data_IF_784295856115
#
_entry.id   IF_784295856115
#
_cell.length_a   1.000
_cell.length_b   1.000
_cell.length_c   1.000
_cell.angle_alpha   90.00
_cell.angle_beta   90.00
_cell.angle_gamma   90.00
#
_symmetry.space_group_name_H-M   'P 1'
#
loop_
_entity.id
_entity.type
_entity.pdbx_description
1 polymer ?
#
# COMPACT_ATOMS: atom_id res chain seq x y z
N UNK A 1 -21.91 11.48 10.18
CA UNK A 1 -23.30 11.65 9.05
C UNK A 1 -22.89 12.11 8.41
N UNK A 2 -21.80 11.67 6.99
CA UNK A 2 -21.65 12.13 5.79
C UNK A 2 -22.58 12.16 5.02
N UNK A 3 -23.51 12.23 4.81
CA UNK A 3 -24.69 12.38 3.71
C UNK A 3 -23.93 12.13 2.08
N UNK A 4 -23.85 11.23 1.17
CA UNK A 4 -24.69 11.14 -0.23
C UNK A 4 -24.42 12.13 -0.74
N UNK A 5 -23.51 12.40 -1.29
CA UNK A 5 -22.58 13.45 -2.54
C UNK A 5 -22.10 12.41 -3.38
N UNK A 6 -22.11 11.34 -3.86
CA UNK A 6 -21.35 10.63 -5.19
C UNK A 6 -22.47 10.48 -5.61
N UNK A 7 -23.38 11.46 -5.93
CA UNK A 7 -24.11 11.64 -6.89
C UNK A 7 -23.39 12.02 -8.13
N UNK A 8 -23.70 10.71 -9.25
CA UNK A 8 -22.93 10.89 -10.90
C UNK A 8 -23.00 11.75 -11.60
N UNK A 9 -22.29 12.93 -11.03
CA UNK A 9 -22.13 14.30 -11.86
C UNK A 9 -21.59 13.97 -13.15
N UNK A 10 -22.41 14.10 -13.92
CA UNK A 10 -21.75 13.65 -15.13
C UNK A 10 -20.91 14.69 -16.14
N UNK A 11 -19.57 14.07 -16.52
CA UNK A 11 -18.68 14.46 -17.27
C UNK A 11 -17.65 14.15 -17.57
N UNK A 12 -16.22 14.29 -16.60
CA UNK A 12 -15.28 13.77 -17.03
C UNK A 12 -14.12 13.57 -15.75
N UNK A 13 -14.75 13.07 -14.81
CA UNK A 13 -13.89 12.12 -13.82
C UNK A 13 -13.53 10.98 -13.84
N UNK A 14 -12.40 10.73 -13.67
CA UNK A 14 -11.49 9.58 -13.79
C UNK A 14 -11.46 9.03 -12.24
N UNK A 15 -11.50 7.98 -12.20
CA UNK A 15 -11.57 7.25 -10.68
C UNK A 15 -10.81 6.34 -10.32
N UNK A 16 -10.29 6.52 -9.58
CA UNK A 16 -8.89 5.78 -8.88
C UNK A 16 -9.74 4.50 -7.62
N UNK A 17 -9.53 3.74 -8.59
CA UNK A 17 -10.19 2.14 -7.69
C UNK A 17 -9.48 1.41 -6.67
N UNK A 18 -9.70 1.85 -5.50
CA UNK A 18 -8.38 0.72 -4.87
C UNK A 18 -9.01 -0.50 -4.40
N UNK A 19 -8.04 -1.62 -4.65
CA UNK A 19 -8.32 -2.70 -4.63
C UNK A 19 -7.25 -3.60 -3.44
N UNK A 20 -7.32 -3.82 -2.46
CA UNK A 20 -6.41 -4.48 -1.69
C UNK A 20 -7.17 -6.13 -1.51
N UNK A 21 -5.98 -7.03 -0.96
CA UNK A 21 -6.13 -8.59 -0.87
C UNK A 21 -7.38 -8.96 -0.77
N UNK A 22 -7.92 -8.32 0.68
CA UNK A 22 -9.36 -8.49 1.09
C UNK A 22 -10.53 -8.40 -0.11
N UNK A 23 -10.12 -7.09 -1.17
CA UNK A 23 -11.56 -7.29 -2.14
C UNK A 23 -11.00 -8.73 -3.02
N UNK A 24 -9.76 -8.58 -2.96
CA UNK A 24 -8.97 -9.78 -4.29
C UNK A 24 -9.60 -11.06 -3.93
N UNK A 25 -9.90 -11.23 -2.79
CA UNK A 25 -9.81 -12.88 -1.78
C UNK A 25 -11.45 -13.29 -2.71
N UNK A 26 -12.27 -12.60 -3.74
CA UNK A 26 -13.73 -13.72 -4.27
C UNK A 26 -13.24 -13.79 -5.43
N UNK A 27 -11.92 -13.71 -6.14
CA UNK A 27 -11.82 -14.27 -7.39
C UNK A 27 -12.56 -13.67 -8.87
N UNK A 28 -12.93 -12.23 -8.59
CA UNK A 28 -13.23 -11.61 -9.59
C UNK A 28 -12.37 -11.70 -11.10
N UNK A 29 -12.91 -12.52 -11.67
CA UNK A 29 -12.14 -12.67 -13.11
C UNK A 29 -12.21 -11.78 -14.17
N UNK A 30 -12.66 -10.63 -13.88
CA UNK A 30 -13.00 -9.24 -14.56
C UNK A 30 -12.85 -7.68 -14.30
N UNK A 31 -12.53 -7.16 -14.79
CA UNK A 31 -12.60 -6.01 -14.26
C UNK A 31 -14.17 -5.16 -13.66
N UNK A 32 -15.41 -5.55 -14.45
CA UNK A 32 -16.20 -5.20 -13.46
C UNK A 32 -16.47 -5.03 -12.35
N UNK A 33 -16.54 -7.01 -12.36
CA UNK A 33 -16.46 -7.56 -11.03
C UNK A 33 -15.69 -7.44 -9.65
N UNK A 34 -14.49 -6.80 -10.23
CA UNK A 34 -13.35 -6.39 -9.15
C UNK A 34 -13.84 -4.70 -9.01
N UNK A 35 -14.61 -3.81 -10.18
CA UNK A 35 -14.69 -2.94 -9.60
C UNK A 35 -15.35 -2.44 -8.44
N UNK A 36 -16.84 -3.78 -8.62
CA UNK A 36 -18.22 -3.99 -8.37
C UNK A 36 -17.64 -4.05 -6.98
N UNK A 37 -17.10 -5.27 -6.79
CA UNK A 37 -16.74 -5.33 -5.50
C UNK A 37 -16.18 -4.56 -4.62
N UNK A 38 -15.06 -3.20 -5.11
CA UNK A 38 -14.43 -3.02 -4.77
C UNK A 38 -15.61 -1.21 -4.06
N UNK A 39 -16.20 -0.64 -4.95
CA UNK A 39 -17.64 0.04 -4.21
C UNK A 39 -18.14 -0.83 -3.10
N UNK A 40 -18.74 -2.19 -3.60
CA UNK A 40 -19.58 -2.90 -2.52
C UNK A 40 -18.77 -2.66 -0.73
N UNK A 41 -17.80 -2.76 -0.72
CA UNK A 41 -16.42 -3.20 -0.13
C UNK A 41 -16.26 -1.62 0.85
N UNK A 42 -16.20 -0.62 -0.06
CA UNK A 42 -16.30 0.99 0.30
C UNK A 42 -18.07 1.22 0.87
N UNK A 43 -18.85 0.46 0.99
CA UNK A 43 -20.32 0.61 1.13
C UNK A 43 -20.91 1.46 0.38
N UNK A 44 -20.55 1.79 -1.26
CA UNK A 44 -21.29 1.98 -2.43
C UNK A 44 -21.71 0.70 -3.16
N UNK A 45 -22.61 1.64 -3.91
CA UNK A 45 -23.22 0.57 -4.58
C UNK A 45 -23.39 1.37 -6.38
N UNK A 46 -22.97 0.21 -7.12
CA UNK A 46 -22.50 0.91 -8.88
C UNK A 46 -22.94 -0.34 -9.61
N UNK A 47 -23.82 -0.35 -10.73
CA UNK A 47 -24.60 -0.95 -11.43
C UNK A 47 -23.67 -1.17 -12.27
N UNK A 48 -23.91 -2.51 -13.09
CA UNK A 48 -22.98 -2.97 -13.95
C UNK A 48 -23.00 -2.60 -15.24
N UNK A 49 -23.57 -1.79 -15.82
CA UNK A 49 -23.95 -0.60 -16.80
C UNK A 49 -22.96 0.50 -16.66
N UNK A 50 -23.06 0.97 -15.70
CA UNK A 50 -22.56 2.20 -15.12
C UNK A 50 -21.02 2.04 -14.90
N UNK A 51 -20.59 0.84 -14.49
CA UNK A 51 -19.13 -0.07 -14.69
C UNK A 51 -18.66 0.41 -16.34
N UNK A 52 -19.35 -0.64 -17.13
CA UNK A 52 -19.31 -0.84 -18.41
C UNK A 52 -19.34 0.44 -19.35
N UNK A 53 -20.05 1.43 -18.98
CA UNK A 53 -20.22 2.86 -19.48
C UNK A 53 -18.72 3.34 -18.91
N UNK A 54 -18.49 3.51 -17.93
CA UNK A 54 -16.84 4.07 -17.33
C UNK A 54 -16.03 3.24 -18.04
N UNK A 55 -15.79 1.95 -18.22
CA UNK A 55 -14.56 1.21 -18.89
C UNK A 55 -14.30 1.91 -20.29
N UNK A 56 -16.24 1.84 -20.95
CA UNK A 56 -15.66 2.35 -22.51
C UNK A 56 -15.14 3.53 -22.40
N UNK A 57 -15.57 4.47 -21.89
CA UNK A 57 -14.94 5.81 -21.44
C UNK A 57 -13.77 6.05 -20.69
N UNK A 58 -12.90 4.78 -20.64
CA UNK A 58 -11.46 4.87 -19.62
C UNK A 58 -11.47 5.63 -18.62
N UNK A 59 -12.63 5.86 -17.84
CA UNK A 59 -12.82 6.56 -16.51
C UNK A 59 -11.86 5.94 -15.38
N UNK A 60 -11.79 4.36 -15.46
CA UNK A 60 -11.36 4.17 -14.56
C UNK A 60 -9.49 3.68 -14.37
N UNK A 61 -9.18 3.59 -13.67
CA UNK A 61 -7.65 3.18 -12.81
C UNK A 61 -8.05 2.32 -11.60
N UNK A 62 -7.36 0.98 -11.79
CA UNK A 62 -7.02 0.28 -10.65
C UNK A 62 -5.55 0.54 -9.80
N UNK A 63 -5.69 0.61 -8.74
CA UNK A 63 -4.34 0.80 -7.83
C UNK A 63 -5.16 -0.81 -7.05
N UNK A 64 -4.02 -1.66 -7.05
CA UNK A 64 -3.58 -2.59 -7.08
C UNK A 64 -2.66 -2.56 -6.01
N UNK A 65 -3.37 -2.88 -4.58
CA UNK A 65 -2.37 -3.29 -3.30
C UNK A 65 -1.90 -4.40 -2.88
N UNK A 66 -0.52 -4.86 -2.63
CA UNK A 66 -0.15 -5.64 -1.64
C UNK A 66 -0.01 -7.19 -2.83
N UNK A 67 0.09 -6.85 -4.25
CA UNK A 67 0.20 -8.39 -4.94
C UNK A 67 1.04 -9.28 -4.11
N UNK A 68 1.84 -9.33 -3.82
CA UNK A 68 2.68 -10.18 -3.10
C UNK A 68 1.96 -10.89 -1.83
N UNK A 69 1.14 -10.48 -1.39
CA UNK A 69 0.17 -10.72 0.22
C UNK A 69 -1.34 -11.83 -0.66
N UNK A 70 -1.32 -11.54 -1.82
CA UNK A 70 -2.33 -12.36 -2.64
C UNK A 70 -2.04 -13.90 -2.22
N UNK A 71 -3.07 -14.64 -2.60
CA UNK A 71 -2.66 -16.73 -2.99
C UNK A 71 -2.71 -16.84 -4.73
N UNK A 72 -1.95 -17.79 -4.75
CA UNK A 72 -1.16 -17.76 -6.59
C UNK A 72 -2.53 -18.00 -7.54
N UNK A 73 -3.83 -18.41 -7.06
CA UNK A 73 -4.67 -18.50 -7.59
C UNK A 73 -5.16 -17.14 -7.90
N UNK A 74 -5.63 -16.07 -7.23
CA UNK A 74 -5.47 -14.30 -7.30
C UNK A 74 -5.10 -14.08 -8.01
N UNK A 75 -3.80 -14.15 -7.91
CA UNK A 75 -2.71 -13.65 -8.42
C UNK A 75 -2.78 -14.27 -10.13
N UNK A 76 -2.44 -15.69 -10.69
CA UNK A 76 -3.20 -16.07 -11.68
C UNK A 76 -4.05 -15.42 -12.64
N UNK A 77 -5.48 -15.50 -11.72
CA UNK A 77 -6.51 -14.78 -12.28
C UNK A 77 -6.38 -13.46 -12.68
N UNK A 78 -5.96 -12.42 -12.08
CA UNK A 78 -5.26 -11.21 -12.02
C UNK A 78 -3.90 -11.20 -12.96
N UNK A 79 -3.42 -12.19 -13.68
CA UNK A 79 -2.29 -12.02 -14.60
C UNK A 79 -3.31 -12.17 -16.11
N UNK A 80 -4.20 -13.15 -16.20
CA UNK A 80 -5.12 -13.46 -17.24
C UNK A 80 -5.70 -11.85 -17.77
N UNK A 81 -6.71 -11.35 -16.36
CA UNK A 81 -7.43 -9.94 -16.52
C UNK A 81 -6.30 -9.37 -17.51
N UNK A 82 -4.76 -8.54 -16.79
CA UNK A 82 -4.33 -7.96 -17.28
C UNK A 82 -3.40 -8.13 -19.01
N UNK A 83 -3.56 -9.79 -19.52
CA UNK A 83 -3.58 -9.98 -20.54
C UNK A 83 -4.54 -9.91 -21.97
N UNK A 84 -5.81 -9.36 -21.03
CA UNK A 84 -6.99 -9.50 -21.92
C UNK A 84 -7.19 -8.48 -22.95
N UNK A 85 -6.92 -8.71 -24.13
CA UNK A 85 -7.31 -8.00 -24.80
C UNK A 85 -8.25 -6.59 -25.07
N UNK A 86 -9.46 -6.82 -24.50
CA UNK A 86 -10.90 -6.27 -24.28
C UNK A 86 -10.32 -5.12 -23.08
N UNK A 87 -9.72 -5.14 -22.29
CA UNK A 87 -8.93 -4.38 -21.14
C UNK A 87 -7.85 -3.36 -21.14
N UNK A 88 -6.83 -3.55 -22.39
CA UNK A 88 -5.58 -3.50 -22.67
C UNK A 88 -5.30 -2.01 -22.23
N UNK A 89 -6.34 -0.53 -22.48
CA UNK A 89 -6.45 0.46 -22.37
C UNK A 89 -7.00 0.69 -20.51
N UNK A 90 -6.91 -0.67 -19.67
CA UNK A 90 -7.25 -0.19 -18.60
C UNK A 90 -6.10 0.46 -17.52
N UNK A 91 -5.88 1.50 -17.37
CA UNK A 91 -4.36 1.79 -16.45
C UNK A 91 -4.76 0.75 -15.21
N UNK A 92 -3.34 0.74 -14.62
CA UNK A 92 -3.33 -0.01 -13.16
C UNK A 92 -1.60 -0.04 -13.07
N UNK A 93 -1.59 -0.06 -11.41
CA UNK A 93 -0.82 0.41 -11.07
C UNK A 93 -0.71 -0.73 -9.50
N UNK A 94 0.02 -1.36 -9.52
CA UNK A 94 0.12 -2.54 -8.39
C UNK A 94 1.71 -2.74 -7.70
N UNK A 95 1.48 -2.86 -5.88
CA UNK A 95 2.11 -2.11 -5.13
C UNK A 95 2.40 -3.81 -5.21
N UNK A 96 4.15 -3.79 -5.11
CA UNK A 96 4.52 -5.48 -4.08
C UNK A 96 5.72 -4.80 -3.79
N UNK A 97 6.20 -5.60 -2.69
CA UNK A 97 7.69 -6.02 -2.02
C UNK A 97 8.18 -6.24 -2.70
N UNK A 98 9.35 -5.70 -3.24
CA UNK A 98 10.57 -5.97 -4.40
C UNK A 98 11.36 -7.01 -4.56
N UNK A 99 11.44 -7.89 -3.07
CA UNK A 99 12.21 -9.16 -3.08
C UNK A 99 10.90 -9.70 -3.57
N UNK A 100 9.69 -9.90 -3.59
CA UNK A 100 8.47 -10.72 -4.01
C UNK A 100 8.79 -10.86 -5.99
N UNK A 101 8.65 -9.41 -6.21
CA UNK A 101 8.55 -9.24 -7.38
C UNK A 101 9.31 -9.79 -8.58
N UNK A 102 10.48 -9.30 -7.94
CA UNK A 102 12.02 -9.66 -8.31
C UNK A 102 12.19 -10.94 -8.26
N UNK A 103 11.78 -11.93 -7.24
CA UNK A 103 12.19 -13.73 -7.47
C UNK A 103 11.25 -14.43 -7.78
N UNK A 104 10.00 -13.48 -8.50
CA UNK A 104 9.07 -14.11 -9.25
C UNK A 104 9.58 -15.11 -10.56
N UNK A 105 9.13 -16.06 -10.90
CA UNK A 105 9.33 -16.75 -12.54
C UNK A 105 8.77 -15.96 -13.64
N UNK A 106 9.44 -15.07 -14.53
CA UNK A 106 8.96 -14.59 -15.85
C UNK A 106 8.05 -15.01 -16.10
N UNK A 107 7.77 -16.29 -16.16
CA UNK A 107 5.68 -16.41 -16.67
C UNK A 107 5.09 -16.14 -15.54
N UNK A 108 4.91 -16.02 -14.21
CA UNK A 108 4.40 -15.11 -13.28
C UNK A 108 4.58 -14.01 -13.15
N UNK A 109 4.85 -13.35 -13.64
CA UNK A 109 5.46 -12.08 -13.89
C UNK A 109 3.86 -10.82 -14.35
N UNK A 110 3.76 -9.98 -14.16
CA UNK A 110 2.52 -9.14 -14.96
C UNK A 110 3.10 -8.91 -16.19
N UNK A 111 1.92 -9.48 -17.18
CA UNK A 111 2.57 -9.05 -18.30
C UNK A 111 2.49 -7.38 -18.86
N UNK A 112 3.17 -7.36 -19.73
CA UNK A 112 2.89 -5.43 -20.47
C UNK A 112 3.15 -4.89 -19.33
N UNK A 113 4.07 -5.09 -18.37
CA UNK A 113 4.62 -3.39 -17.04
C UNK A 113 5.21 -3.38 -17.90
N UNK A 114 4.93 -1.35 -18.51
CA UNK A 114 4.89 -0.78 -18.95
C UNK A 114 6.51 0.19 -18.41
N UNK A 115 6.70 0.02 -17.02
CA UNK A 115 7.63 0.39 -15.53
C UNK A 115 7.82 -0.22 -14.22
N UNK A 116 9.11 -0.84 -14.27
CA UNK A 116 8.68 -1.02 -12.29
C UNK A 116 8.97 0.71 -11.76
N UNK A 117 8.14 0.99 -10.71
CA UNK A 117 8.61 2.59 -10.37
C UNK A 117 8.96 1.76 -8.61
N UNK A 118 10.14 2.40 -8.44
CA UNK A 118 11.18 1.72 -7.12
C UNK A 118 10.40 2.91 -6.06
N UNK A 119 9.70 3.01 -4.86
CA UNK A 119 10.19 3.64 -4.32
C UNK A 119 11.31 3.90 -3.67
N UNK A 120 11.70 5.19 -3.59
CA UNK A 120 13.09 5.67 -3.05
C UNK A 120 12.98 5.96 -1.50
N UNK A 121 13.91 5.36 -0.66
CA UNK A 121 14.14 5.82 0.98
C UNK A 121 14.33 6.93 1.06
N UNK A 122 13.40 7.52 1.89
CA UNK A 122 13.35 8.71 2.96
C UNK A 122 14.58 9.42 2.19
N UNK A 123 15.19 10.94 1.57
CA UNK A 123 16.33 11.78 2.06
C UNK A 123 16.61 12.00 3.11
N UNK A 124 17.87 11.79 3.84
CA UNK A 124 18.38 12.46 4.90
C UNK A 124 17.86 13.50 5.49
N UNK A 125 17.55 14.73 4.74
CA UNK A 125 17.08 16.25 5.14
C UNK A 125 15.97 15.59 5.26
N UNK A 126 14.94 15.26 4.66
CA UNK A 126 13.65 15.22 5.01
C UNK A 126 13.14 14.18 6.30
N UNK A 127 14.14 13.32 6.70
CA UNK A 127 14.15 12.76 7.69
C UNK A 127 13.92 13.23 8.94
N UNK A 128 14.89 14.45 9.06
CA UNK A 128 15.49 16.05 9.82
C UNK A 128 13.84 16.25 10.20
N UNK A 129 13.33 16.97 9.10
CA UNK A 129 12.15 17.53 8.59
C UNK A 129 11.26 17.20 9.03
N UNK A 130 10.93 15.67 9.19
CA UNK A 130 9.66 14.61 9.96
C UNK A 130 9.73 14.48 10.91
N UNK A 131 10.88 14.69 11.86
CA UNK A 131 11.39 14.36 13.22
C UNK A 131 10.88 15.71 13.74
N UNK A 132 11.60 16.73 13.61
CA UNK A 132 11.01 18.43 13.57
C UNK A 132 9.63 18.39 13.78
N UNK A 133 9.05 18.30 12.83
CA UNK A 133 7.76 18.55 12.71
C UNK A 133 6.38 17.59 13.47
N UNK A 134 7.06 15.93 14.08
CA UNK A 134 6.54 15.33 14.44
C UNK A 134 6.56 15.30 16.35
N UNK A 135 7.55 15.64 16.27
CA UNK A 135 8.42 15.81 18.27
C UNK A 135 8.32 17.24 18.95
N UNK A 136 7.89 18.64 17.67
CA UNK A 136 9.00 19.52 18.08
C UNK A 136 10.25 19.87 17.55
N UNK A 137 10.81 21.05 17.59
CA UNK A 137 12.36 21.78 17.05
C UNK A 137 13.26 20.54 17.72
N UNK A 138 13.15 21.27 19.27
CA UNK A 138 14.12 20.96 20.12
C UNK A 138 14.37 19.38 20.12
N UNK A 139 13.80 18.63 20.71
CA UNK A 139 13.27 17.05 20.81
C UNK A 139 13.87 16.09 19.37
N UNK A 140 13.00 16.87 18.34
CA UNK A 140 13.18 16.45 16.93
C UNK A 140 14.55 17.06 16.33
N UNK A 141 15.42 18.34 16.27
CA UNK A 141 16.64 18.05 16.16
C UNK A 141 17.87 17.34 17.22
N UNK A 142 17.42 16.99 18.31
CA UNK A 142 17.96 16.21 19.67
C UNK A 142 17.95 14.91 19.16
N UNK A 143 16.71 13.73 18.41
CA UNK A 143 16.84 12.59 18.50
C UNK A 143 17.31 12.67 16.67
N UNK A 144 17.47 13.80 15.97
CA UNK A 144 18.17 13.58 14.50
C UNK A 144 19.93 13.19 14.88
N UNK A 145 20.14 14.40 15.86
CA UNK A 145 21.31 14.41 16.32
C UNK A 145 22.00 13.04 16.82
N UNK A 146 21.39 12.47 17.43
CA UNK A 146 21.62 10.89 17.95
C UNK A 146 21.23 9.75 17.01
N UNK A 147 20.48 9.73 16.03
CA UNK A 147 20.19 8.83 15.26
C UNK A 147 21.52 8.87 14.13
N UNK A 148 21.93 10.12 13.96
CA UNK A 148 23.03 10.19 13.32
C UNK A 148 24.56 9.73 14.00
N UNK A 149 24.76 9.99 15.16
CA UNK A 149 25.82 9.62 16.04
C UNK A 149 25.29 7.61 16.24
N UNK A 150 24.21 7.36 16.50
CA UNK A 150 24.43 6.28 16.49
C UNK A 150 24.72 5.26 14.79
N UNK A 151 24.38 5.69 13.44
CA UNK A 151 24.90 5.33 12.45
C UNK A 151 23.14 4.60 11.78
N UNK A 152 22.04 5.18 12.68
CA UNK A 152 21.04 4.31 12.52
C UNK A 152 20.11 5.15 11.13
N UNK A 153 20.88 6.02 10.69
CA UNK A 153 19.85 7.15 9.23
C UNK A 153 19.28 5.84 8.34
N UNK A 154 20.30 4.96 7.81
CA UNK A 154 19.85 3.81 6.79
C UNK A 154 18.52 3.16 6.63
N UNK A 155 18.43 3.19 8.55
CA UNK A 155 17.36 2.60 8.80
C UNK A 155 16.02 3.38 8.74
N UNK A 156 15.93 4.62 9.39
CA UNK A 156 15.40 5.73 9.34
C UNK A 156 14.80 6.57 8.18
N UNK A 157 15.07 5.73 6.98
CA UNK A 157 14.88 6.15 5.45
C UNK A 157 13.13 5.37 5.08
N UNK A 158 12.74 4.66 5.65
CA UNK A 158 11.86 3.55 5.65
C UNK A 158 10.39 4.70 6.06
N UNK A 159 9.47 5.37 6.03
CA UNK A 159 8.41 6.42 6.23
C UNK A 159 7.70 5.10 8.04
N UNK A 160 7.39 4.26 7.40
CA UNK A 160 6.44 3.05 8.54
C UNK A 160 7.47 3.17 9.61
N UNK A 161 9.08 3.24 9.63
CA UNK A 161 9.96 3.17 10.74
C UNK A 161 9.74 4.39 11.71
N UNK A 162 9.82 5.51 10.72
CA UNK A 162 9.93 7.04 11.11
C UNK A 162 8.67 7.01 12.00
N UNK A 163 7.42 6.87 11.60
CA UNK A 163 6.36 7.04 12.59
C UNK A 163 5.98 6.27 13.68
N UNK A 164 6.45 4.66 13.54
CA UNK A 164 7.01 4.55 14.23
C UNK A 164 7.55 4.61 16.19
N UNK A 165 8.56 4.70 15.35
CA UNK A 165 9.57 5.53 16.61
C UNK A 165 9.27 6.68 17.07
N UNK A 166 8.04 7.85 16.77
CA UNK A 166 8.07 9.52 16.43
C UNK A 166 6.49 8.75 17.77
N UNK A 167 6.08 7.90 17.30
CA UNK A 167 5.15 7.77 18.34
C UNK A 167 5.55 6.86 19.53
N UNK A 168 6.49 6.40 19.25
CA UNK A 168 7.40 5.54 21.21
C UNK A 168 8.32 6.83 21.95
N UNK A 169 8.71 7.66 21.22
CA UNK A 169 9.28 8.64 21.41
C UNK A 169 8.21 9.83 21.98
N UNK A 170 7.06 9.93 21.82
CA UNK A 170 5.58 10.52 22.02
C UNK A 170 5.53 9.94 23.73
N UNK A 171 6.11 8.46 23.99
CA UNK A 171 5.55 7.38 25.32
C UNK A 171 6.51 7.67 25.68
N UNK A 172 7.48 8.22 25.62
CA UNK A 172 9.00 8.24 26.34
C UNK A 172 10.10 7.57 26.33
N UNK A 173 9.59 7.17 25.72
CA UNK A 173 10.79 5.94 25.10
C UNK A 173 12.18 6.45 24.15
N UNK A 174 13.47 6.17 25.10
CA UNK A 174 14.73 6.54 24.46
C UNK A 174 15.03 6.21 23.27
N UNK A 175 15.99 7.14 22.62
CA UNK A 175 16.60 7.06 21.06
C UNK A 175 17.21 5.86 21.26
N UNK A 176 17.24 4.52 20.39
CA UNK A 176 17.61 3.14 20.36
C UNK A 176 19.33 3.97 19.86
N UNK A 177 20.33 2.94 20.65
CA UNK A 177 21.86 3.74 20.60
C UNK A 177 22.43 1.99 19.52
N UNK A 178 21.71 1.38 19.09
CA UNK A 178 22.29 0.51 18.22
C UNK A 178 21.04 -0.35 17.34
N UNK A 179 21.61 -0.95 16.44
CA UNK A 179 20.52 -1.51 15.18
C UNK A 179 19.55 -2.99 16.12
N UNK A 180 20.09 -4.00 17.08
CA UNK A 180 19.90 -4.10 18.49
C UNK A 180 18.67 -3.73 19.11
N UNK A 181 19.05 -2.77 19.50
CA UNK A 181 18.02 -2.09 20.57
C UNK A 181 16.66 -1.34 19.74
N UNK A 182 17.22 -1.13 18.79
CA UNK A 182 15.72 -0.73 17.59
C UNK A 182 14.83 -1.63 17.35
N UNK A 183 15.58 -2.84 16.99
CA UNK A 183 14.85 -4.13 16.91
C UNK A 183 13.98 -4.63 18.06
N UNK A 184 14.70 -4.76 19.21
CA UNK A 184 14.22 -5.21 20.38
C UNK A 184 13.49 -4.23 21.09
N UNK A 185 13.62 -3.12 21.37
CA UNK A 185 12.79 -1.55 22.07
C UNK A 185 11.47 -0.98 21.24
N UNK A 186 11.57 -0.86 19.82
CA UNK A 186 10.74 -0.61 19.23
C UNK A 186 9.71 -1.37 18.07
N UNK A 187 10.67 -2.60 17.70
CA UNK A 187 10.17 -3.63 16.48
C UNK A 187 9.44 -4.58 16.83
N UNK A 188 9.83 -4.82 18.60
CA UNK A 188 9.23 -6.09 19.16
C UNK A 188 8.16 -6.17 18.58
N UNK A 189 7.26 -5.14 19.56
CA UNK A 189 5.66 -4.81 18.99
C UNK A 189 5.11 -4.85 17.73
N UNK A 190 6.19 -4.69 16.79
CA UNK A 190 5.86 -4.67 15.15
C UNK A 190 5.65 -5.97 14.92
N UNK A 191 6.13 -7.20 15.29
CA UNK A 191 6.14 -8.82 14.99
C UNK A 191 5.17 -9.19 15.44
N UNK A 192 4.77 -8.88 16.38
CA UNK A 192 3.69 -9.44 17.78
C UNK A 192 2.12 -8.68 16.87
N UNK A 193 2.71 -7.54 17.03
CA UNK A 193 0.96 -7.08 15.99
C UNK A 193 0.65 -7.60 14.71
N UNK A 194 1.75 -7.85 13.77
CA UNK A 194 1.52 -8.51 12.87
C UNK A 194 1.33 -9.73 12.52
N UNK A 195 1.77 -10.44 13.61
CA UNK A 195 1.13 -11.49 14.03
C UNK A 195 0.00 -11.72 13.96
N UNK A 196 -0.61 -11.43 14.65
CA UNK A 196 -1.91 -11.14 15.23
C UNK A 196 -2.75 -10.77 14.05
N UNK A 197 -2.64 -9.86 13.25
CA UNK A 197 -2.97 -9.23 11.86
C UNK A 197 -3.51 -10.40 11.05
N UNK A 198 -2.32 -11.72 10.79
CA UNK A 198 -2.55 -12.09 10.32
C UNK A 198 -2.98 -13.81 10.80
N UNK A 199 -3.02 -13.78 11.90
CA UNK A 199 -3.59 -15.07 12.85
C UNK A 199 -5.27 -14.85 12.96
N UNK A 200 -5.55 -13.45 12.86
CA UNK A 200 -7.23 -13.51 12.83
C UNK A 200 -7.52 -14.16 11.13
N UNK A 201 -6.97 -13.38 10.18
CA UNK A 201 -7.26 -14.08 9.05
C UNK A 201 -7.48 -14.94 8.58
N UNK A 202 -7.06 -16.24 9.29
CA UNK A 202 -6.86 -17.55 9.24
C UNK A 202 -7.61 -18.54 10.12
N UNK A 203 -8.61 -17.83 10.75
CA UNK A 203 -9.62 -18.11 12.08
C UNK A 203 -10.82 -17.78 11.25
N UNK A 204 -11.23 -17.21 10.22
CA UNK A 204 -12.51 -16.80 9.26
C UNK A 204 -12.53 -17.19 7.85
#
# INVERSE_FOLDING_TARGET
>A
MIQQQYVLDAGREAWAVFITPGIARHHATDPISLIRQAFTYYGLDVGEDDVKAGLGAHRFCLLIDGFDEWDAASREQFRKLTANPDYIHLPIVVSAREIFYLDLPSAERLPRTFGLLRVQPVPPAQVKVYLINRLGPEQGLADWNAIRTHRLVRIFRTPLILDKFTEKRKSGQSVPRSKIELLRGYFNDFFSTWELGKGRHYRE
#
